data_IF_176726087751
#
_entry.id   IF_176726087751
#
_cell.length_a   1.000
_cell.length_b   1.000
_cell.length_c   1.000
_cell.angle_alpha   90.00
_cell.angle_beta   90.00
_cell.angle_gamma   90.00
#
_symmetry.space_group_name_H-M   'P 1'
#
loop_
_entity.id
_entity.type
_entity.pdbx_description
1 polymer ?
#
# COMPACT_ATOMS: atom_id res chain seq x y z
N UNK A 1 -42.08 -10.95 -2.63
CA UNK A 1 -42.03 -9.48 -2.52
C UNK A 1 -42.88 -8.90 -1.50
N UNK A 2 -42.71 -7.43 -1.02
CA UNK A 2 -41.40 -6.75 -0.35
C UNK A 2 -41.26 -5.70 0.47
N UNK A 3 -40.35 -5.15 1.16
CA UNK A 3 -39.99 -4.19 1.74
C UNK A 3 -39.77 -4.18 2.96
N UNK A 4 -38.73 -3.32 2.92
CA UNK A 4 -37.86 -2.58 4.15
C UNK A 4 -36.31 -2.16 3.99
N UNK A 5 -35.97 -1.27 2.90
CA UNK A 5 -35.58 0.19 3.13
C UNK A 5 -34.95 0.78 3.76
N UNK A 6 -33.71 1.42 3.95
CA UNK A 6 -32.98 2.06 4.62
C UNK A 6 -32.14 1.96 5.99
N UNK A 7 -31.06 1.81 5.38
CA UNK A 7 -29.87 2.90 5.39
C UNK A 7 -29.06 3.72 6.34
N UNK A 8 -28.33 3.71 6.73
CA UNK A 8 -27.81 5.09 7.99
C UNK A 8 -27.14 4.36 8.87
N UNK A 9 -25.96 5.21 9.40
CA UNK A 9 -24.40 5.30 8.99
C UNK A 9 -23.89 5.85 10.23
N UNK A 10 -22.26 5.02 10.62
CA UNK A 10 -21.61 5.69 11.26
C UNK A 10 -19.92 5.82 10.43
N UNK A 11 -19.49 6.88 10.15
CA UNK A 11 -18.30 7.38 9.91
C UNK A 11 -17.27 7.49 11.62
N UNK A 12 -16.52 6.55 11.03
CA UNK A 12 -15.40 7.01 11.73
C UNK A 12 -13.85 7.26 11.25
N UNK A 13 -13.66 8.11 10.89
CA UNK A 13 -12.77 9.07 11.10
C UNK A 13 -11.71 8.45 12.03
N UNK A 14 -10.54 7.66 11.56
CA UNK A 14 -9.01 7.91 11.94
C UNK A 14 -8.40 7.40 10.89
N UNK A 15 -7.67 8.68 10.50
CA UNK A 15 -7.09 8.58 9.18
C UNK A 15 -5.35 7.55 9.75
N UNK A 16 -6.44 6.74 9.16
CA UNK A 16 -4.91 5.50 9.33
C UNK A 16 -3.85 5.60 8.55
N UNK A 17 -2.69 6.31 8.69
CA UNK A 17 -1.57 5.90 7.75
C UNK A 17 -1.00 4.24 7.99
N UNK A 18 -1.14 3.87 6.80
CA UNK A 18 -1.13 2.28 6.04
C UNK A 18 0.13 2.16 6.52
N UNK A 19 0.61 1.73 7.88
CA UNK A 19 1.63 1.17 8.34
C UNK A 19 1.88 -0.03 7.49
N UNK A 20 3.20 -0.09 6.93
CA UNK A 20 3.50 -1.34 5.98
C UNK A 20 4.37 -1.89 7.16
N UNK A 21 4.07 -3.44 7.31
CA UNK A 21 4.48 -4.66 8.22
C UNK A 21 5.89 -4.46 7.65
N UNK A 22 7.04 -4.56 8.88
CA UNK A 22 8.41 -4.93 8.46
C UNK A 22 8.44 -6.39 7.84
N UNK A 23 8.16 -7.28 7.90
CA UNK A 23 7.77 -8.52 7.40
C UNK A 23 7.36 -8.65 6.64
N UNK A 24 6.77 -7.95 5.79
CA UNK A 24 6.10 -8.04 4.29
C UNK A 24 7.01 -8.53 2.71
N UNK A 25 6.40 -9.34 2.47
CA UNK A 25 7.32 -9.96 1.41
C UNK A 25 7.56 -8.96 0.56
N UNK A 26 8.72 -9.48 -0.70
CA UNK A 26 8.85 -8.38 -1.78
C UNK A 26 7.35 -8.67 -2.85
N UNK A 27 6.84 -9.67 -3.32
CA UNK A 27 5.96 -10.01 -3.85
C UNK A 27 4.75 -9.64 -3.21
N UNK A 28 4.63 -9.26 -1.76
CA UNK A 28 2.94 -8.79 -1.18
C UNK A 28 2.97 -7.49 -1.48
N UNK A 29 4.41 -6.90 -1.26
CA UNK A 29 4.69 -5.18 -0.95
C UNK A 29 4.88 -5.03 -3.12
N UNK A 30 4.78 -5.50 -3.63
CA UNK A 30 4.85 -5.06 -5.17
C UNK A 30 3.04 -5.11 -5.27
N UNK A 31 2.51 -6.02 -5.14
CA UNK A 31 1.13 -6.32 -5.47
C UNK A 31 0.25 -4.81 -4.87
N UNK A 32 0.45 -4.89 -3.43
CA UNK A 32 0.12 -3.88 -2.72
C UNK A 32 0.52 -2.13 -3.93
N UNK A 33 1.50 -2.28 -4.06
CA UNK A 33 1.90 -0.65 -4.77
C UNK A 33 0.89 -1.16 -6.03
N UNK A 34 1.09 -1.77 -7.17
CA UNK A 34 0.53 -2.15 -8.16
C UNK A 34 -0.96 -1.37 -7.69
N UNK A 35 -1.87 -2.16 -6.56
CA UNK A 35 -2.96 -1.99 -6.46
C UNK A 35 -3.73 -0.60 -6.11
N UNK A 36 -2.55 0.20 -5.19
CA UNK A 36 -2.28 1.73 -4.94
C UNK A 36 -2.31 2.36 -6.40
N UNK A 37 -1.48 2.12 -7.02
CA UNK A 37 -1.48 2.56 -8.55
C UNK A 37 -2.34 2.64 -9.25
N UNK A 38 -3.01 1.11 -9.19
CA UNK A 38 -4.48 1.28 -10.12
C UNK A 38 -5.65 2.25 -9.40
N UNK A 39 -5.78 2.25 -7.94
CA UNK A 39 -6.51 2.91 -7.26
C UNK A 39 -5.87 4.28 -7.78
N UNK A 40 -4.77 4.89 -7.60
CA UNK A 40 -4.44 6.47 -8.31
C UNK A 40 -5.09 6.82 -9.50
N UNK A 41 -5.04 6.21 -10.57
CA UNK A 41 -5.12 5.90 -11.89
C UNK A 41 -6.14 6.12 -12.26
N UNK A 42 -7.22 5.24 -11.22
CA UNK A 42 -8.71 5.19 -11.79
C UNK A 42 -9.21 6.88 -11.44
N UNK A 43 -8.75 7.63 -10.88
CA UNK A 43 -9.18 9.30 -11.04
C UNK A 43 -10.55 9.50 -9.86
N UNK A 44 -10.61 8.60 -9.12
CA UNK A 44 -11.91 8.27 -7.93
C UNK A 44 -11.10 8.69 -5.94
N UNK A 45 -10.01 9.18 -6.44
CA UNK A 45 -9.35 9.70 -4.84
C UNK A 45 -10.41 11.21 -4.59
N UNK A 46 -9.91 10.95 -3.41
CA UNK A 46 -9.53 12.80 -3.50
C UNK A 46 -8.69 13.18 -2.74
N UNK A 47 -8.48 14.26 -2.79
CA UNK A 47 -6.78 15.06 -3.13
C UNK A 47 -6.31 14.16 -1.14
N UNK A 48 -7.22 14.27 -0.93
CA UNK A 48 -6.45 13.62 1.19
C UNK A 48 -6.11 12.36 0.23
N UNK A 49 -6.94 11.16 0.33
CA UNK A 49 -6.50 10.66 -0.01
C UNK A 49 -5.53 10.05 -1.35
N UNK A 50 -5.26 10.59 -2.20
CA UNK A 50 -4.39 10.62 -3.33
C UNK A 50 -2.84 10.87 -2.08
N UNK A 51 -2.83 11.59 -1.47
CA UNK A 51 -1.39 11.95 -0.75
C UNK A 51 -1.43 10.91 0.62
N UNK A 52 -2.30 10.81 0.83
CA UNK A 52 -2.21 9.43 1.66
C UNK A 52 -1.64 7.98 0.73
N UNK A 53 -2.28 7.89 -0.38
CA UNK A 53 -1.74 7.35 -1.38
C UNK A 53 -0.28 7.15 -1.73
N UNK A 54 0.14 8.43 -2.15
CA UNK A 54 1.37 8.80 -2.33
C UNK A 54 2.26 8.40 -1.10
N UNK A 55 2.19 8.70 -0.47
CA UNK A 55 2.68 8.37 1.01
C UNK A 55 3.50 6.79 1.60
N UNK A 56 1.85 6.01 1.45
CA UNK A 56 2.03 4.57 1.32
C UNK A 56 2.93 4.15 0.09
N UNK A 57 2.53 4.66 -1.25
CA UNK A 57 3.52 4.20 -2.38
C UNK A 57 4.93 4.38 -2.48
N UNK A 58 5.48 5.44 -1.39
CA UNK A 58 6.58 6.02 -1.52
C UNK A 58 7.64 5.27 -0.21
N UNK A 59 6.75 4.79 0.62
CA UNK A 59 7.06 3.65 2.04
C UNK A 59 7.35 2.13 1.29
N UNK A 60 6.14 2.07 0.36
CA UNK A 60 6.36 0.26 -0.13
C UNK A 60 7.38 0.55 -1.29
N UNK A 61 7.54 1.24 -2.00
CA UNK A 61 8.77 1.44 -2.93
C UNK A 61 10.41 1.38 -2.50
N UNK A 62 10.62 2.19 -1.09
CA UNK A 62 11.56 1.93 -0.15
C UNK A 62 11.71 0.79 0.06
N UNK A 63 10.47 0.17 0.89
CA UNK A 63 10.50 -1.67 1.54
C UNK A 63 10.71 -2.01 0.43
N UNK A 64 10.82 -2.51 -0.98
CA UNK A 64 11.26 -3.49 -2.08
C UNK A 64 12.78 -2.92 -2.45
N UNK A 65 12.79 -1.74 -2.26
CA UNK A 65 14.70 -1.44 -2.65
C UNK A 65 15.04 -1.64 -1.37
N UNK A 66 14.82 -2.06 0.01
CA UNK A 66 15.70 -2.67 0.76
C UNK A 66 15.69 -3.76 0.93
N UNK A 67 14.61 -4.44 0.38
CA UNK A 67 14.45 -6.45 0.11
C UNK A 67 15.45 -6.22 -0.97
N UNK A 68 15.79 -5.85 -2.01
CA UNK A 68 16.62 -5.97 -3.00
C UNK A 68 17.98 -5.76 -2.34
N UNK A 69 18.55 -4.53 -1.96
CA UNK A 69 19.68 -4.31 -1.57
C UNK A 69 19.92 -5.63 -0.31
N UNK A 70 19.20 -5.70 0.43
CA UNK A 70 19.55 -6.65 1.07
C UNK A 70 20.12 -8.36 0.91
N UNK A 71 19.57 -8.65 -0.20
CA UNK A 71 19.64 -9.57 -1.32
C UNK A 71 21.32 -9.63 -1.91
N UNK A 72 20.73 -8.55 -2.38
CA UNK A 72 22.32 -8.29 -3.06
C UNK A 72 23.81 -8.25 -2.41
N UNK A 73 23.47 -7.89 -1.16
CA UNK A 73 24.71 -7.85 -0.28
C UNK A 73 24.55 -9.34 0.26
N UNK A 74 23.83 -10.13 0.11
CA UNK A 74 23.92 -11.81 0.35
C UNK A 74 24.61 -12.18 -0.75
N UNK A 75 24.44 -12.04 -1.77
CA UNK A 75 24.67 -12.49 -3.13
C UNK A 75 26.39 -12.10 -3.12
N UNK A 76 26.86 -11.00 -3.02
CA UNK A 76 27.99 -10.27 -3.16
C UNK A 76 29.12 -10.99 -1.84
N UNK A 77 28.75 -11.75 -0.76
CA UNK A 77 29.36 -12.54 -0.08
C UNK A 77 29.74 -13.96 -0.37
N UNK A 78 28.71 -14.82 -1.39
CA UNK A 78 29.33 -15.81 -1.95
C UNK A 78 29.81 -15.41 -2.69
N UNK A 79 29.98 -14.74 -4.11
CA UNK A 79 30.72 -14.46 -4.99
C UNK A 79 32.73 -14.42 -4.24
N UNK A 80 32.96 -14.15 -3.05
CA UNK A 80 34.25 -14.00 -2.15
C UNK A 80 34.23 -15.13 -1.70
#
# INVERSE_FOLDING_TARGET
>A
MPSKKVNSAETDSSATIPAIDPGLRYEEALKDLEKLVSQMESGKLSLEETLSAYQRGTALLKHCQGVLAQVEQQIKFIET
#
